data_IF_642355195238
#
_entry.id   IF_642355195238
#
_cell.length_a   1.000
_cell.length_b   1.000
_cell.length_c   1.000
_cell.angle_alpha   90.00
_cell.angle_beta   90.00
_cell.angle_gamma   90.00
#
_symmetry.space_group_name_H-M   'P 1'
#
loop_
_entity.id
_entity.type
_entity.pdbx_description
1 polymer ?
#
# COMPACT_ATOMS: atom_id res chain seq x y z
N UNK A 1 38.33 -17.24 -28.14
CA UNK A 1 37.47 -17.76 -27.29
C UNK A 1 37.16 -17.63 -26.21
N UNK A 2 36.48 -16.89 -25.42
CA UNK A 2 34.72 -16.84 -25.02
C UNK A 2 34.30 -16.15 -24.13
N UNK A 3 33.43 -15.09 -24.82
CA UNK A 3 32.68 -13.82 -24.55
C UNK A 3 31.93 -13.66 -23.45
N UNK A 4 31.84 -13.23 -22.39
CA UNK A 4 30.66 -12.93 -21.41
C UNK A 4 29.98 -13.77 -20.76
N UNK A 5 29.90 -14.09 -19.78
CA UNK A 5 29.15 -13.99 -18.80
C UNK A 5 28.10 -12.98 -18.26
N UNK A 6 27.00 -13.10 -19.09
CA UNK A 6 25.69 -11.65 -19.25
C UNK A 6 25.27 -11.95 -17.63
N UNK A 7 25.01 -11.23 -16.98
CA UNK A 7 24.22 -10.86 -16.03
C UNK A 7 22.75 -11.21 -15.97
N UNK A 8 22.59 -12.61 -15.57
CA UNK A 8 21.31 -12.95 -15.08
C UNK A 8 20.44 -11.92 -13.80
N UNK A 9 20.22 -10.77 -14.16
CA UNK A 9 19.16 -10.03 -13.49
C UNK A 9 17.96 -10.62 -13.10
N UNK A 10 17.47 -10.75 -12.12
CA UNK A 10 15.90 -11.28 -11.70
C UNK A 10 15.08 -11.04 -13.05
N UNK A 11 14.67 -12.50 -13.42
CA UNK A 11 13.40 -12.32 -14.41
C UNK A 11 12.09 -11.57 -13.22
N UNK A 12 11.09 -10.98 -13.91
CA UNK A 12 9.89 -10.59 -13.44
C UNK A 12 9.62 -11.81 -12.88
N UNK A 13 9.22 -12.59 -11.52
CA UNK A 13 8.43 -13.92 -11.68
C UNK A 13 6.60 -13.47 -11.69
N UNK A 14 5.75 -14.29 -12.36
CA UNK A 14 4.60 -14.19 -12.09
C UNK A 14 4.25 -13.81 -10.54
N UNK A 15 4.87 -14.19 -9.34
CA UNK A 15 4.69 -13.95 -8.07
C UNK A 15 4.92 -12.61 -7.62
N UNK A 16 5.71 -12.03 -8.43
CA UNK A 16 6.42 -10.55 -8.50
C UNK A 16 4.70 -9.55 -8.53
N UNK A 17 4.34 -9.70 -10.30
CA UNK A 17 3.31 -9.13 -10.38
C UNK A 17 1.99 -9.71 -9.90
N UNK A 18 1.56 -10.48 -8.98
CA UNK A 18 0.59 -10.63 -8.45
C UNK A 18 0.66 -9.91 -7.09
N UNK A 19 2.05 -9.99 -6.48
CA UNK A 19 1.96 -8.92 -5.22
C UNK A 19 2.05 -7.58 -5.28
N UNK A 20 2.54 -7.02 -6.50
CA UNK A 20 1.89 -5.99 -7.24
C UNK A 20 0.78 -6.00 -7.28
N UNK A 21 -0.08 -6.35 -8.14
CA UNK A 21 -1.74 -6.51 -8.01
C UNK A 21 -2.27 -6.47 -6.77
N UNK A 22 -1.96 -7.44 -6.08
CA UNK A 22 -2.56 -7.33 -4.57
C UNK A 22 -2.25 -6.12 -3.79
N UNK A 23 -1.37 -5.62 -3.76
CA UNK A 23 -0.70 -4.35 -3.71
C UNK A 23 -1.40 -2.87 -3.97
N UNK A 24 -1.67 -3.11 -5.12
CA UNK A 24 -2.36 -1.98 -5.73
C UNK A 24 -4.62 -2.32 -5.68
N UNK A 25 -4.27 -3.44 -5.11
CA UNK A 25 -6.04 -3.56 -4.93
C UNK A 25 -6.75 -3.27 -3.68
N UNK A 26 -5.87 -3.84 -2.50
CA UNK A 26 -6.15 -3.51 -1.16
C UNK A 26 -5.59 -1.90 -1.20
N UNK A 27 -5.00 -1.06 -1.49
CA UNK A 27 -5.35 0.21 -1.75
C UNK A 27 -6.77 0.74 -2.02
N UNK A 28 -7.64 0.29 -3.25
CA UNK A 28 -8.57 0.54 -3.53
C UNK A 28 -9.92 0.04 -2.55
N UNK A 29 -9.54 -1.14 -2.00
CA UNK A 29 -10.20 -1.84 -0.77
C UNK A 29 -9.88 -0.63 0.03
N UNK A 30 -9.28 -0.31 0.76
CA UNK A 30 -8.73 0.64 2.10
C UNK A 30 -9.84 2.06 1.48
N UNK A 31 -9.58 2.52 0.12
CA UNK A 31 -10.10 4.11 0.15
C UNK A 31 -11.88 3.48 -0.10
N UNK A 32 -12.54 2.64 -0.45
CA UNK A 32 -13.47 1.71 -0.68
C UNK A 32 -14.48 1.69 0.59
N UNK A 33 -13.73 1.25 1.44
CA UNK A 33 -13.80 0.80 3.18
C UNK A 33 -14.25 2.45 3.51
N UNK A 34 -13.31 3.16 3.40
CA UNK A 34 -13.31 4.64 3.75
C UNK A 34 -14.51 5.21 3.48
N UNK A 35 -14.61 5.31 2.10
CA UNK A 35 -15.94 5.87 1.58
C UNK A 35 -17.30 5.57 2.08
N UNK A 36 -17.57 4.05 1.89
CA UNK A 36 -18.32 3.61 2.57
C UNK A 36 -19.06 4.09 3.95
N UNK A 37 -17.52 3.88 4.84
CA UNK A 37 -17.42 4.43 6.39
C UNK A 37 -18.16 5.66 6.22
N UNK A 38 -17.65 7.17 5.43
CA UNK A 38 -17.85 8.32 5.58
C UNK A 38 -19.18 8.63 5.00
N UNK A 39 -19.91 7.83 4.02
CA UNK A 39 -21.07 7.85 3.66
C UNK A 39 -22.50 7.05 5.19
N UNK A 40 -21.81 6.43 6.13
CA UNK A 40 -22.81 5.59 6.88
C UNK A 40 -23.25 4.76 6.71
N UNK A 41 -22.51 3.62 5.23
CA UNK A 41 -22.99 2.61 4.63
C UNK A 41 -22.46 0.96 5.61
N UNK A 42 -21.66 1.33 6.06
CA UNK A 42 -21.09 0.04 6.78
C UNK A 42 -20.15 1.04 8.14
N UNK A 43 -20.55 0.23 9.71
CA UNK A 43 -19.76 0.26 11.00
C UNK A 43 -18.27 -0.31 10.38
N UNK A 44 -17.14 0.54 10.74
CA UNK A 44 -16.01 -0.87 11.07
C UNK A 44 -16.42 -1.95 11.68
N UNK A 45 -17.20 -1.87 13.24
CA UNK A 45 -17.49 -2.56 13.69
C UNK A 45 -18.23 -3.71 13.46
N UNK A 46 -18.84 -3.71 12.34
CA UNK A 46 -19.43 -4.68 11.37
C UNK A 46 -18.80 -5.59 10.84
N UNK A 47 -17.65 -5.35 10.58
CA UNK A 47 -16.67 -6.20 10.37
C UNK A 47 -15.76 -7.32 10.96
N UNK A 48 -15.01 -8.47 10.46
CA UNK A 48 -14.59 -9.98 11.31
C UNK A 48 -13.46 -9.18 11.79
N UNK A 49 -13.07 -9.53 13.00
CA UNK A 49 -11.64 -9.10 13.79
C UNK A 49 -10.60 -8.87 12.71
N UNK A 50 -10.62 -10.17 11.94
CA UNK A 50 -9.05 -10.12 10.64
C UNK A 50 -8.97 -9.35 10.11
N UNK A 51 -10.26 -8.30 9.39
CA UNK A 51 -10.25 -7.76 8.73
C UNK A 51 -10.01 -6.40 9.45
N UNK A 52 -10.42 -6.23 10.89
CA UNK A 52 -10.44 -4.94 11.70
C UNK A 52 -8.66 -4.81 11.46
N UNK A 53 -8.19 -6.24 12.08
CA UNK A 53 -6.25 -5.38 12.32
C UNK A 53 -5.96 -5.70 11.12
N UNK A 54 -6.20 -5.98 9.92
CA UNK A 54 -5.69 -6.14 8.36
C UNK A 54 -5.64 -4.33 7.99
N UNK A 55 -7.02 -3.85 8.26
CA UNK A 55 -7.19 -2.34 8.13
C UNK A 55 -6.49 -1.40 9.21
N UNK A 56 -6.49 -1.68 10.47
CA UNK A 56 -6.11 -1.05 11.36
C UNK A 56 -4.09 -0.74 10.80
N UNK A 57 -3.40 -2.03 10.15
CA UNK A 57 -2.31 -2.09 10.24
C UNK A 57 -2.05 -1.34 8.75
N UNK A 58 -3.15 -1.55 8.32
CA UNK A 58 -2.75 -0.64 6.89
C UNK A 58 -3.25 0.70 6.71
N UNK A 59 -3.53 1.25 7.35
CA UNK A 59 -3.70 2.49 7.97
C UNK A 59 -3.23 2.94 8.58
N UNK A 60 -1.91 2.42 9.68
CA UNK A 60 -0.67 2.65 10.10
C UNK A 60 0.41 2.93 8.97
N UNK A 61 0.18 1.73 8.75
CA UNK A 61 1.27 2.45 7.26
C UNK A 61 0.72 3.31 6.21
N UNK A 62 -0.15 3.78 6.00
CA UNK A 62 -0.19 4.57 4.86
C UNK A 62 0.00 6.36 6.22
N UNK A 63 -0.71 6.24 7.32
CA UNK A 63 -0.54 7.07 8.37
C UNK A 63 1.19 7.88 8.36
N UNK A 64 2.21 6.58 8.22
CA UNK A 64 3.20 6.56 8.37
C UNK A 64 3.90 7.11 7.43
N UNK A 65 3.52 6.82 6.40
CA UNK A 65 3.87 7.15 4.78
C UNK A 65 4.14 8.41 4.64
N UNK A 66 2.16 8.56 5.14
CA UNK A 66 1.86 10.44 4.53
C UNK A 66 2.42 11.26 5.24
N UNK A 67 2.87 10.75 6.98
CA UNK A 67 3.61 11.65 7.77
C UNK A 67 5.46 11.79 7.72
N UNK A 68 5.40 10.86 6.85
CA UNK A 68 7.27 10.88 5.98
C UNK A 68 7.38 11.75 4.84
N UNK A 69 6.25 11.76 3.91
CA UNK A 69 5.93 12.67 3.02
C UNK A 69 5.66 14.39 3.40
N UNK A 70 4.71 14.37 4.31
CA UNK A 70 4.07 15.77 5.13
C UNK A 70 5.28 16.26 5.45
N UNK A 71 6.40 15.60 6.25
CA UNK A 71 7.62 15.69 7.12
C UNK A 71 8.51 17.05 6.07
N UNK A 72 9.04 15.80 4.53
CA UNK A 72 9.83 16.27 3.39
C UNK A 72 9.49 17.63 2.97
N UNK A 73 7.64 17.36 2.87
CA UNK A 73 7.08 18.71 2.08
C UNK A 73 7.30 20.25 3.10
N UNK A 74 7.25 19.80 4.42
CA UNK A 74 7.66 20.88 5.24
C UNK A 74 8.97 21.44 4.81
N UNK A 75 9.84 20.52 4.88
CA UNK A 75 11.10 21.10 4.58
C UNK A 75 11.78 21.94 3.47
N UNK A 76 10.78 21.87 2.28
CA UNK A 76 10.65 22.85 0.77
C UNK A 76 10.00 23.59 0.88
N UNK A 77 9.51 24.44 1.87
CA UNK A 77 8.57 25.41 1.96
C UNK A 77 9.25 26.71 3.13
N UNK A 78 10.66 26.42 3.21
CA UNK A 78 11.64 26.69 3.88
C UNK A 78 12.21 28.00 3.04
N UNK A 79 11.61 29.03 1.80
CA UNK A 79 12.07 30.05 1.33
C UNK A 79 12.77 31.18 1.85
#
# INVERSE_FOLDING_TARGET
>A
MTRNTESSGPSPSAEDDFSRMDTEFIRVLEDLIDVLVAKGVINLTDLPPQALEKLSLRRNARRRLRNALDLIQDEDDVI
#
